data_IF_041002242990
#
_entry.id   IF_041002242990
#
_cell.length_a   1.000
_cell.length_b   1.000
_cell.length_c   1.000
_cell.angle_alpha   90.00
_cell.angle_beta   90.00
_cell.angle_gamma   90.00
#
_symmetry.space_group_name_H-M   'P 1'
#
loop_
_entity.id
_entity.type
_entity.pdbx_description
1 polymer ?
#
# COMPACT_ATOMS: atom_id res chain seq x y z
N UNK A 1 5.46 19.84 -8.76
CA UNK A 1 5.17 18.15 -8.86
C UNK A 1 4.22 17.73 -7.98
N UNK A 2 2.87 17.15 -8.78
CA UNK A 2 1.73 16.49 -7.76
C UNK A 2 2.28 15.72 -7.56
N UNK A 3 2.36 15.19 -5.93
CA UNK A 3 2.80 13.70 -5.51
C UNK A 3 1.76 13.10 -5.45
N UNK A 4 1.31 12.13 -6.18
CA UNK A 4 0.67 10.75 -6.35
C UNK A 4 0.27 9.84 -5.23
N UNK A 5 -0.53 9.76 -4.33
CA UNK A 5 -0.42 8.39 -3.54
C UNK A 5 0.09 6.90 -4.29
N UNK A 6 0.39 5.71 -3.33
CA UNK A 6 0.19 4.77 -3.44
C UNK A 6 -0.99 4.08 -3.07
N UNK A 7 -1.55 3.47 -3.72
CA UNK A 7 -2.84 2.41 -3.70
C UNK A 7 -2.49 1.16 -3.34
N UNK A 8 -2.82 0.98 -1.90
CA UNK A 8 -2.81 -0.94 -1.84
C UNK A 8 -3.83 -1.21 -1.47
N UNK A 9 -4.04 -2.28 -2.83
CA UNK A 9 -5.53 -2.99 -2.12
C UNK A 9 -4.79 -4.61 -2.34
N UNK A 10 -6.01 -5.50 -2.01
CA UNK A 10 -5.47 -7.00 -2.07
C UNK A 10 -6.28 -7.82 -3.21
N UNK A 11 -6.33 -8.89 -3.66
CA UNK A 11 -6.68 -9.51 -5.26
C UNK A 11 -8.27 -10.19 -4.38
N UNK A 12 -8.19 -10.26 -3.12
CA UNK A 12 -8.90 -11.53 -2.52
C UNK A 12 -9.31 -11.43 -1.33
N UNK A 13 -9.98 -11.49 -0.83
CA UNK A 13 -10.22 -11.85 0.99
C UNK A 13 -9.40 -12.39 1.42
N UNK A 14 -8.95 -13.76 1.28
CA UNK A 14 -8.18 -14.33 1.12
C UNK A 14 -6.40 -13.83 1.70
N UNK A 15 -6.26 -13.21 0.70
CA UNK A 15 -4.63 -11.93 0.58
C UNK A 15 -4.75 -10.99 1.97
N UNK A 16 -5.89 -10.44 1.93
CA UNK A 16 -6.02 -9.94 2.99
C UNK A 16 -5.81 -10.38 4.49
N UNK A 17 -6.62 -11.42 4.39
CA UNK A 17 -6.49 -12.13 5.92
C UNK A 17 -5.06 -12.45 6.28
N UNK A 18 -4.47 -13.31 5.16
CA UNK A 18 -2.63 -13.54 5.33
C UNK A 18 -1.83 -12.42 5.52
N UNK A 19 -1.83 -11.60 4.74
CA UNK A 19 -0.65 -10.39 4.46
C UNK A 19 -1.46 -9.04 5.05
N UNK A 20 -2.56 -8.82 5.90
CA UNK A 20 -2.56 -7.16 6.12
C UNK A 20 -1.70 -7.38 7.60
N UNK A 21 -1.70 -7.68 8.15
CA UNK A 21 -0.34 -7.60 9.29
C UNK A 21 0.53 -7.43 8.68
N UNK A 22 1.73 -7.80 7.78
CA UNK A 22 2.55 -8.06 6.85
C UNK A 22 2.88 -6.43 6.24
N UNK A 23 1.86 -6.14 5.41
CA UNK A 23 1.56 -5.41 4.88
C UNK A 23 1.25 -4.05 6.10
N UNK A 24 1.27 -3.92 7.08
CA UNK A 24 1.27 -2.69 8.07
C UNK A 24 2.53 -2.97 8.98
N UNK A 25 3.24 -4.08 8.86
CA UNK A 25 4.51 -3.95 9.59
C UNK A 25 5.76 -3.42 8.66
N UNK A 26 5.71 -3.67 7.18
CA UNK A 26 6.46 -3.21 6.35
C UNK A 26 6.03 -1.60 5.69
N UNK A 27 4.63 -1.35 6.30
CA UNK A 27 4.45 0.60 6.14
C UNK A 27 5.05 1.26 7.47
N UNK A 28 5.00 0.87 8.79
CA UNK A 28 5.67 1.07 10.08
C UNK A 28 6.91 0.87 9.83
N UNK A 29 7.53 -0.31 9.64
CA UNK A 29 9.29 0.08 9.08
C UNK A 29 10.10 0.99 8.20
N UNK A 30 8.98 1.17 7.69
CA UNK A 30 9.47 2.57 6.59
C UNK A 30 8.67 3.91 7.24
N UNK A 31 8.31 3.78 8.28
CA UNK A 31 8.06 5.75 8.98
C UNK A 31 6.74 5.82 8.77
N UNK A 32 5.46 4.98 7.91
CA UNK A 32 4.20 5.30 7.96
C UNK A 32 3.36 4.29 8.99
N UNK A 33 3.45 4.85 9.79
CA UNK A 33 2.50 4.44 11.61
C UNK A 33 0.95 4.16 10.92
N UNK A 34 0.50 3.04 11.33
CA UNK A 34 -0.72 2.43 11.18
C UNK A 34 -1.68 3.88 11.55
N UNK A 35 -3.32 4.38 10.53
CA UNK A 35 -3.75 5.29 11.20
C UNK A 35 -3.41 6.66 10.34
N UNK A 36 -1.58 6.84 9.74
CA UNK A 36 -1.38 8.01 9.41
C UNK A 36 -2.35 7.89 7.64
N UNK A 37 -2.39 7.10 7.00
CA UNK A 37 -3.16 7.03 5.50
C UNK A 37 -4.43 6.21 5.95
N UNK A 38 -5.22 6.94 4.79
CA UNK A 38 -7.01 6.66 5.44
C UNK A 38 -6.64 5.47 4.52
N UNK A 39 -8.17 4.40 5.23
CA UNK A 39 -8.79 3.60 4.37
C UNK A 39 -9.70 3.32 4.05
N UNK A 40 -10.49 3.06 3.00
CA UNK A 40 -11.88 2.47 2.50
C UNK A 40 -12.65 1.55 3.56
N UNK A 41 -14.12 1.78 3.61
CA UNK A 41 -14.96 0.69 4.53
C UNK A 41 -15.32 -0.43 3.80
N UNK A 42 -14.33 -0.67 3.00
CA UNK A 42 -14.76 -1.89 1.93
C UNK A 42 -14.06 -2.81 2.24
N UNK A 43 -14.26 -4.23 1.95
CA UNK A 43 -13.55 -5.37 2.37
C UNK A 43 -13.29 -6.06 1.21
N UNK A 44 -11.89 -6.53 0.88
CA UNK A 44 -10.93 -6.16 1.62
C UNK A 44 -11.10 -4.49 1.81
N UNK A 45 -10.21 -3.89 2.26
CA UNK A 45 -9.91 -2.24 2.45
C UNK A 45 -8.70 -1.99 1.21
N UNK A 46 -9.12 -0.89 0.98
CA UNK A 46 -7.88 0.05 -0.35
C UNK A 46 -7.39 0.81 0.90
N UNK A 47 -6.16 0.52 0.74
CA UNK A 47 -5.54 1.77 2.18
C UNK A 47 -4.90 2.84 0.85
N UNK A 48 -4.56 4.12 1.10
CA UNK A 48 -3.90 5.45 0.34
C UNK A 48 -3.03 6.16 0.94
N UNK A 49 -1.71 5.23 0.79
CA UNK A 49 -0.73 6.08 1.27
C UNK A 49 0.54 7.28 0.68
N UNK A 50 0.06 8.40 1.06
CA UNK A 50 0.59 9.46 0.57
C UNK A 50 1.71 9.81 0.50
N UNK A 51 2.19 9.27 1.84
CA UNK A 51 4.06 9.19 1.86
C UNK A 51 5.24 8.48 0.76
N UNK A 52 4.12 7.51 0.25
CA UNK A 52 4.65 6.23 -0.90
C UNK A 52 4.46 7.20 -1.95
N UNK A 53 5.55 8.08 -2.90
CA UNK A 53 5.31 9.20 -4.00
C UNK A 53 6.41 8.43 -5.11
N UNK A 54 7.33 7.25 -5.20
CA UNK A 54 8.09 6.70 -6.13
C UNK A 54 7.74 5.36 -5.81
N UNK A 55 7.73 4.52 -7.06
CA UNK A 55 8.59 3.04 -7.56
C UNK A 55 9.86 3.15 -6.47
N UNK A 56 10.31 3.45 -6.05
CA UNK A 56 12.04 3.41 -5.75
C UNK A 56 11.45 3.38 -4.07
N UNK A 57 10.46 3.80 -3.79
CA UNK A 57 10.19 3.62 -2.38
C UNK A 57 10.47 2.29 -1.50
N UNK A 58 11.29 1.88 -0.69
CA UNK A 58 11.52 0.42 -0.01
C UNK A 58 10.30 0.06 0.67
N UNK A 59 9.17 0.79 0.99
CA UNK A 59 7.88 -0.15 1.43
C UNK A 59 7.52 -0.44 -0.01
N UNK A 60 7.51 -0.36 -1.60
CA UNK A 60 7.20 -0.59 -2.32
C UNK A 60 7.34 -2.08 -2.67
N UNK A 61 8.57 -2.40 -2.70
CA UNK A 61 9.69 -3.32 -2.81
C UNK A 61 8.87 -4.60 -2.40
N UNK A 62 9.08 -4.26 -0.75
CA UNK A 62 8.32 -5.20 0.38
C UNK A 62 7.04 -5.37 0.03
N UNK A 63 6.05 -4.87 0.03
CA UNK A 63 4.78 -4.90 -0.38
C UNK A 63 4.07 -5.59 -2.23
N UNK A 64 4.96 -5.51 -2.35
CA UNK A 64 5.15 -6.13 -4.32
C UNK A 64 5.81 -7.35 -4.42
N UNK A 65 6.10 -8.12 -3.35
CA UNK A 65 6.42 -9.67 -3.04
C UNK A 65 5.52 -10.43 -2.20
N UNK A 66 4.37 -9.71 -1.75
CA UNK A 66 3.39 -10.71 -1.08
C UNK A 66 2.05 -10.82 -2.04
N UNK A 67 2.05 -12.10 -2.27
CA UNK A 67 1.14 -12.97 -3.36
C UNK A 67 -0.19 -11.97 -2.98
N UNK A 68 -0.70 -11.83 -4.01
CA UNK A 68 -2.13 -10.80 -4.14
C UNK A 68 -2.51 -9.50 -3.58
N UNK A 69 -1.34 -8.80 -2.90
CA UNK A 69 -0.74 -7.56 -2.52
C UNK A 69 -0.98 -6.81 -4.03
N UNK A 70 -1.37 -5.86 -4.49
CA UNK A 70 -1.58 -4.87 -5.42
C UNK A 70 -0.56 -3.76 -4.72
N UNK A 71 0.49 -2.77 -5.34
CA UNK A 71 0.71 -1.38 -5.05
C UNK A 71 0.57 -1.03 -6.68
N UNK A 72 0.04 0.34 -7.05
CA UNK A 72 -0.26 0.99 -7.59
C UNK A 72 0.37 2.39 -7.51
N UNK A 73 1.62 2.99 -7.85
CA UNK A 73 2.09 3.96 -7.31
C UNK A 73 1.58 5.05 -8.65
N UNK A 74 0.51 6.23 -8.75
CA UNK A 74 0.11 6.85 -9.81
C UNK A 74 1.16 7.42 -9.78
N UNK A 75 1.77 7.19 -11.34
CA UNK A 75 2.73 8.36 -11.76
C UNK A 75 1.93 8.86 -12.62
N UNK A 76 1.82 10.55 -12.75
CA UNK A 76 1.84 11.03 -14.35
C UNK A 76 2.49 10.92 -15.26
N UNK A 77 2.59 10.24 -15.14
CA UNK A 77 2.93 9.61 -16.99
C UNK A 77 2.36 10.32 -18.17
N UNK A 78 2.24 11.41 -18.20
CA UNK A 78 1.77 12.15 -19.48
C UNK A 78 2.77 12.94 -20.44
#
# INVERSE_FOLDING_TARGET
MLHQPAIIRFEQPDAFEEHNDKVIEILEENGIPQGSYPATRSFPPIYIVPEVESEDHPSVSGLRVLPGVIVDIQTDDD
#
